data_IF_826309680132
#
_entry.id   IF_826309680132
#
_cell.length_a   1.000
_cell.length_b   1.000
_cell.length_c   1.000
_cell.angle_alpha   90.00
_cell.angle_beta   90.00
_cell.angle_gamma   90.00
#
_symmetry.space_group_name_H-M   'P 1'
#
loop_
_entity.id
_entity.type
_entity.pdbx_description
1 polymer ?
#
# COMPACT_ATOMS: atom_id res chain seq x y z
N UNK A 1 -46.38 -14.61 -41.78
CA UNK A 1 -46.30 -12.98 -42.33
C UNK A 1 -45.24 -13.53 -43.61
N UNK A 2 -45.39 -13.22 -44.74
CA UNK A 2 -44.48 -13.35 -46.12
C UNK A 2 -43.58 -12.08 -45.70
N UNK A 3 -42.44 -12.26 -45.79
CA UNK A 3 -41.39 -11.14 -46.05
C UNK A 3 -40.81 -11.49 -47.33
N UNK A 4 -40.79 -10.10 -48.31
CA UNK A 4 -40.32 -10.23 -49.64
C UNK A 4 -39.04 -9.71 -49.54
N UNK A 5 -37.97 -10.26 -50.26
CA UNK A 5 -36.31 -9.14 -49.97
C UNK A 5 -36.13 -9.68 -51.37
N UNK A 6 -35.71 -8.22 -51.86
CA UNK A 6 -34.49 -8.71 -53.22
C UNK A 6 -33.26 -9.61 -52.98
N UNK A 7 -32.44 -9.99 -53.95
CA UNK A 7 -31.12 -10.79 -54.04
C UNK A 7 -30.28 -9.73 -53.21
N UNK A 8 -30.21 -8.30 -53.42
CA UNK A 8 -29.10 -7.57 -52.93
C UNK A 8 -29.64 -8.04 -51.34
N UNK A 9 -31.04 -7.74 -50.99
CA UNK A 9 -30.91 -7.54 -49.63
C UNK A 9 -30.46 -8.46 -48.75
N UNK A 10 -31.16 -9.70 -49.53
CA UNK A 10 -30.28 -10.85 -48.86
C UNK A 10 -29.16 -11.23 -48.94
N UNK A 11 -28.29 -10.73 -49.40
CA UNK A 11 -26.50 -11.07 -50.06
C UNK A 11 -26.27 -9.99 -48.63
N UNK A 12 -26.64 -8.79 -48.45
CA UNK A 12 -26.48 -8.36 -47.30
C UNK A 12 -26.72 -8.33 -45.71
N UNK A 13 -28.05 -9.21 -45.86
CA UNK A 13 -27.94 -9.93 -44.52
C UNK A 13 -27.47 -11.28 -44.06
N UNK A 14 -26.79 -11.55 -45.51
CA UNK A 14 -25.80 -13.04 -45.03
C UNK A 14 -24.82 -12.39 -44.74
N UNK A 15 -23.97 -11.48 -45.52
CA UNK A 15 -22.68 -10.91 -45.08
C UNK A 15 -23.02 -9.98 -43.76
N UNK A 16 -24.07 -9.73 -43.29
CA UNK A 16 -24.24 -9.08 -41.70
C UNK A 16 -23.97 -10.03 -40.45
N UNK A 17 -24.57 -11.26 -41.05
CA UNK A 17 -24.79 -12.26 -40.44
C UNK A 17 -22.90 -13.24 -39.92
N UNK A 18 -22.84 -13.02 -41.25
CA UNK A 18 -21.39 -13.29 -40.72
C UNK A 18 -20.24 -12.50 -40.27
N UNK A 19 -20.34 -11.41 -40.35
CA UNK A 19 -19.35 -10.48 -39.74
C UNK A 19 -19.58 -10.06 -38.02
N UNK A 20 -21.14 -10.58 -37.77
CA UNK A 20 -21.82 -10.03 -36.56
C UNK A 20 -21.58 -11.20 -35.18
N UNK A 21 -20.71 -10.82 -34.16
CA UNK A 21 -20.41 -11.70 -33.17
C UNK A 21 -21.92 -11.67 -31.92
N UNK A 22 -22.86 -10.80 -31.97
CA UNK A 22 -24.24 -10.96 -31.33
C UNK A 22 -24.57 -11.98 -31.92
N UNK A 23 -24.88 -13.17 -31.03
CA UNK A 23 -25.40 -14.42 -31.51
C UNK A 23 -27.06 -13.78 -31.34
N UNK A 24 -27.74 -12.41 -30.45
CA UNK A 24 -29.31 -12.27 -30.45
C UNK A 24 -29.37 -11.33 -32.23
N UNK A 25 -28.26 -10.50 -32.29
CA UNK A 25 -28.65 -10.37 -33.94
C UNK A 25 -28.94 -11.01 -35.00
N UNK A 26 -27.66 -12.30 -35.11
CA UNK A 26 -27.61 -13.38 -35.33
C UNK A 26 -28.92 -13.86 -35.77
N UNK A 27 -29.53 -14.09 -34.83
CA UNK A 27 -30.65 -14.91 -34.67
C UNK A 27 -31.54 -14.11 -35.23
N UNK A 28 -32.03 -13.21 -35.42
CA UNK A 28 -32.87 -12.18 -35.90
C UNK A 28 -32.75 -11.93 -37.09
N UNK A 29 -31.25 -12.29 -38.08
CA UNK A 29 -31.56 -12.32 -39.20
C UNK A 29 -31.88 -13.06 -39.48
N UNK A 30 -31.65 -14.53 -39.11
CA UNK A 30 -32.12 -16.03 -39.41
C UNK A 30 -33.75 -16.29 -39.78
N UNK A 31 -33.76 -15.56 -38.92
CA UNK A 31 -35.56 -15.60 -38.78
C UNK A 31 -35.68 -15.21 -39.47
N UNK A 32 -35.63 -13.51 -40.65
CA UNK A 32 -35.93 -13.05 -41.44
C UNK A 32 -35.41 -13.45 -42.59
N UNK A 33 -34.19 -14.16 -43.12
CA UNK A 33 -34.51 -14.57 -44.00
C UNK A 33 -35.39 -15.93 -44.47
N UNK A 34 -35.27 -17.13 -43.29
CA UNK A 34 -35.43 -18.24 -43.47
C UNK A 34 -37.27 -17.62 -44.07
N UNK A 35 -38.28 -16.69 -43.53
CA UNK A 35 -39.44 -16.58 -43.32
C UNK A 35 -39.38 -15.57 -45.01
N UNK A 36 -38.33 -15.22 -45.33
CA UNK A 36 -38.15 -14.83 -46.93
C UNK A 36 -38.03 -15.83 -47.84
N UNK A 37 -37.74 -17.31 -47.37
CA UNK A 37 -37.89 -18.60 -48.22
C UNK A 37 -38.97 -18.83 -47.70
N UNK A 38 -40.00 -19.23 -47.30
CA UNK A 38 -41.39 -19.21 -47.00
C UNK A 38 -41.46 -20.11 -45.70
N UNK A 39 -40.56 -20.09 -44.98
CA UNK A 39 -40.97 -20.98 -43.49
C UNK A 39 -41.47 -20.26 -42.38
N UNK A 40 -42.82 -21.09 -41.87
CA UNK A 40 -43.49 -20.60 -41.08
C UNK A 40 -42.64 -20.59 -39.71
N UNK A 41 -43.19 -19.05 -38.95
CA UNK A 41 -42.93 -19.07 -37.85
C UNK A 41 -42.56 -19.67 -37.18
N UNK A 42 -43.43 -21.34 -36.66
CA UNK A 42 -43.27 -22.32 -36.20
C UNK A 42 -41.73 -22.98 -36.65
N UNK A 43 -41.83 -23.52 -37.76
CA UNK A 43 -40.83 -24.00 -38.49
C UNK A 43 -39.07 -22.70 -38.05
N UNK A 44 -39.01 -21.63 -38.33
CA UNK A 44 -38.28 -20.32 -37.79
C UNK A 44 -37.74 -21.25 -35.99
N UNK A 45 -38.56 -20.81 -35.23
CA UNK A 45 -38.99 -21.25 -34.05
C UNK A 45 -38.18 -22.55 -33.68
N UNK A 46 -38.53 -23.52 -34.08
CA UNK A 46 -38.17 -24.76 -34.12
C UNK A 46 -36.17 -24.93 -34.49
N UNK A 47 -36.19 -24.09 -35.48
CA UNK A 47 -34.87 -24.40 -35.85
C UNK A 47 -33.78 -23.47 -35.01
N UNK A 48 -34.22 -22.26 -34.83
CA UNK A 48 -33.44 -21.29 -33.56
C UNK A 48 -33.93 -21.57 -32.61
N UNK A 49 -34.13 -22.28 -32.17
CA UNK A 49 -34.88 -23.14 -30.23
C UNK A 49 -35.17 -21.78 -29.96
N UNK A 50 -35.85 -21.12 -29.81
CA UNK A 50 -36.39 -19.91 -29.28
C UNK A 50 -38.21 -20.26 -29.19
N UNK A 51 -38.93 -19.29 -28.64
CA UNK A 51 -40.27 -19.23 -29.04
C UNK A 51 -41.02 -18.53 -30.00
N UNK A 52 -41.73 -19.48 -30.66
CA UNK A 52 -42.64 -18.75 -31.66
C UNK A 52 -43.46 -17.15 -31.79
N UNK A 53 -43.63 -17.06 -30.32
CA UNK A 53 -44.05 -15.10 -29.99
C UNK A 53 -42.91 -14.62 -30.68
N UNK A 54 -41.81 -15.03 -29.83
CA UNK A 54 -40.71 -14.21 -30.24
C UNK A 54 -40.23 -13.92 -31.36
N UNK A 55 -40.10 -14.86 -32.28
CA UNK A 55 -40.12 -14.98 -33.99
C UNK A 55 -40.54 -14.00 -34.39
N UNK A 56 -42.39 -14.36 -34.27
CA UNK A 56 -43.12 -12.95 -34.19
C UNK A 56 -43.44 -11.92 -34.34
N UNK A 57 -42.07 -11.54 -33.28
CA UNK A 57 -42.21 -10.41 -32.70
C UNK A 57 -40.95 -10.29 -33.71
N UNK A 58 -39.56 -10.60 -33.85
CA UNK A 58 -38.41 -10.17 -34.63
C UNK A 58 -39.08 -9.94 -36.06
N UNK A 59 -40.19 -10.48 -36.61
CA UNK A 59 -40.50 -10.30 -37.99
C UNK A 59 -41.59 -9.25 -37.88
N UNK A 60 -42.25 -8.97 -37.32
CA UNK A 60 -42.89 -7.72 -36.87
C UNK A 60 -42.17 -6.49 -36.59
N UNK A 61 -41.22 -6.56 -35.90
CA UNK A 61 -40.26 -5.67 -35.91
C UNK A 61 -39.76 -5.06 -37.07
N UNK A 62 -39.11 -6.63 -37.87
CA UNK A 62 -38.53 -5.95 -39.44
C UNK A 62 -38.72 -5.38 -40.00
N UNK A 63 -40.58 -6.26 -40.00
CA UNK A 63 -41.31 -5.61 -41.59
C UNK A 63 -41.63 -3.88 -41.33
N UNK A 64 -41.82 -3.17 -39.52
CA UNK A 64 -41.87 -1.82 -39.23
C UNK A 64 -40.78 -1.02 -39.42
N UNK A 65 -39.64 -1.27 -39.05
CA UNK A 65 -38.06 -0.71 -39.16
C UNK A 65 -37.10 -1.11 -39.51
N UNK A 66 -37.21 -2.30 -40.34
CA UNK A 66 -35.81 -3.30 -40.28
C UNK A 66 -35.18 -3.44 -39.07
N UNK A 67 -35.58 -3.55 -38.23
CA UNK A 67 -35.03 -3.61 -37.13
C UNK A 67 -33.94 -5.07 -36.57
N UNK A 68 -32.96 -5.22 -36.45
CA UNK A 68 -32.10 -6.34 -36.51
C UNK A 68 -31.32 -6.81 -35.24
N UNK A 69 -31.14 -5.38 -34.61
CA UNK A 69 -30.22 -5.10 -33.26
C UNK A 69 -31.31 -4.90 -31.62
N UNK A 70 -30.90 -5.77 -30.93
CA UNK A 70 -31.61 -5.27 -29.46
C UNK A 70 -31.09 -4.09 -29.36
N UNK A 71 -32.15 -3.46 -28.81
CA UNK A 71 -32.65 -2.23 -27.71
C UNK A 71 -31.98 -2.30 -25.81
N UNK A 72 -30.74 -2.93 -26.12
CA UNK A 72 -30.57 -3.23 -24.59
C UNK A 72 -29.33 -2.11 -24.28
N UNK A 73 -30.15 -1.09 -23.76
CA UNK A 73 -29.65 -0.05 -23.44
C UNK A 73 -28.64 -0.09 -22.34
N UNK A 74 -27.93 0.07 -21.66
CA UNK A 74 -27.49 -0.02 -20.29
C UNK A 74 -27.72 0.92 -19.56
N UNK A 75 -28.41 0.42 -18.27
CA UNK A 75 -29.00 0.88 -17.25
C UNK A 75 -28.31 2.50 -17.06
N UNK A 76 -28.81 3.48 -17.00
CA UNK A 76 -28.71 4.99 -16.77
C UNK A 76 -28.33 5.06 -14.95
N UNK A 77 -26.85 5.60 -14.80
CA UNK A 77 -26.74 5.90 -13.61
C UNK A 77 -28.04 6.73 -12.69
N UNK A 78 -27.54 5.74 -11.74
CA UNK A 78 -28.95 6.64 -10.45
C UNK A 78 -28.79 7.92 -9.93
N UNK A 79 -27.04 8.31 -10.44
CA UNK A 79 -26.88 9.69 -9.81
C UNK A 79 -26.62 10.54 -11.21
N UNK A 80 -27.25 11.79 -11.13
CA UNK A 80 -27.00 12.61 -12.28
C UNK A 80 -25.87 13.11 -12.22
N UNK A 81 -25.10 14.07 -13.60
CA UNK A 81 -23.84 13.95 -13.50
C UNK A 81 -23.73 14.96 -12.64
N UNK A 82 -24.35 16.00 -12.19
CA UNK A 82 -24.37 17.11 -10.93
C UNK A 82 -23.99 16.23 -9.63
N UNK A 83 -24.83 15.66 -9.79
CA UNK A 83 -24.80 14.60 -8.03
C UNK A 83 -23.65 13.54 -7.75
N UNK A 84 -23.24 13.15 -9.39
CA UNK A 84 -21.95 12.63 -9.34
C UNK A 84 -21.27 13.09 -9.25
N UNK A 85 -20.48 14.18 -9.39
CA UNK A 85 -19.91 15.64 -9.13
C UNK A 85 -19.82 15.97 -7.78
N UNK A 86 -20.36 16.06 -7.13
CA UNK A 86 -20.73 16.78 -6.05
C UNK A 86 -20.45 15.41 -4.86
N UNK A 87 -20.49 14.24 -5.01
CA UNK A 87 -20.23 13.23 -4.55
C UNK A 87 -18.90 12.68 -4.39
N UNK A 88 -18.20 12.92 -5.67
CA UNK A 88 -17.06 12.95 -5.96
C UNK A 88 -16.08 13.44 -5.12
N UNK A 89 -16.51 15.40 -4.96
CA UNK A 89 -15.83 16.31 -4.56
C UNK A 89 -16.12 15.76 -2.90
N UNK A 90 -17.43 15.21 -2.12
CA UNK A 90 -17.24 15.05 -1.42
C UNK A 90 -16.29 14.21 -0.57
N UNK A 91 -16.15 12.71 -1.38
CA UNK A 91 -15.41 11.54 -0.61
C UNK A 91 -14.36 11.83 -1.05
N UNK A 92 -13.53 12.81 -1.60
CA UNK A 92 -12.28 13.22 -1.60
C UNK A 92 -11.95 14.14 -0.48
N UNK A 93 -12.49 14.92 -0.33
CA UNK A 93 -12.48 16.02 1.05
C UNK A 93 -12.37 15.28 2.02
N UNK A 94 -13.78 13.83 2.58
CA UNK A 94 -14.23 13.38 3.56
C UNK A 94 -13.83 11.61 3.68
N UNK A 95 -13.15 11.62 4.30
CA UNK A 95 -12.91 10.26 4.43
C UNK A 95 -13.86 9.56 4.83
N UNK A 96 -14.68 8.54 4.46
CA UNK A 96 -16.35 7.52 4.48
C UNK A 96 -15.22 6.07 4.44
N UNK A 97 -15.74 5.63 5.63
CA UNK A 97 -14.55 4.00 6.50
C UNK A 97 -15.34 2.81 5.55
N UNK A 98 -16.83 2.94 5.14
CA UNK A 98 -17.28 2.13 4.52
C UNK A 98 -18.87 2.42 3.06
N UNK A 99 -18.72 1.66 2.16
CA UNK A 99 -19.78 1.80 1.42
C UNK A 99 -21.47 1.77 1.82
N UNK A 100 -21.13 0.97 2.91
CA UNK A 100 -22.37 1.30 3.72
C UNK A 100 -22.92 2.88 3.74
N UNK A 101 -22.37 3.82 4.73
CA UNK A 101 -22.47 5.22 5.02
C UNK A 101 -21.83 5.77 3.93
N UNK A 102 -21.90 5.57 2.51
CA UNK A 102 -21.54 6.05 1.55
C UNK A 102 -23.30 6.08 0.73
N UNK A 103 -23.69 5.03 0.88
CA UNK A 103 -24.94 4.75 0.55
C UNK A 103 -26.25 5.84 1.48
N UNK A 104 -25.99 5.72 2.43
CA UNK A 104 -27.03 6.32 3.53
C UNK A 104 -26.45 7.50 3.47
N UNK A 105 -25.21 8.00 3.38
CA UNK A 105 -25.38 9.17 2.72
C UNK A 105 -25.87 10.00 1.57
N UNK A 106 -26.01 9.12 0.33
CA UNK A 106 -26.22 9.14 -0.91
C UNK A 106 -28.00 9.62 -0.48
N UNK A 107 -28.73 8.67 0.17
CA UNK A 107 -29.56 8.32 0.67
C UNK A 107 -30.46 9.91 1.32
N UNK A 108 -29.88 10.17 2.38
CA UNK A 108 -30.24 11.22 2.93
C UNK A 108 -30.00 12.45 2.00
N UNK A 109 -29.33 12.49 1.39
CA UNK A 109 -28.69 13.94 0.99
C UNK A 109 -29.91 14.25 -0.74
N UNK A 110 -29.74 12.69 -1.26
CA UNK A 110 -30.51 12.70 -2.80
C UNK A 110 -32.01 12.05 -2.26
N UNK A 111 -32.20 11.51 -1.80
CA UNK A 111 -33.30 10.42 -1.81
C UNK A 111 -33.23 8.92 -3.06
N UNK A 112 -31.76 8.79 -3.13
CA UNK A 112 -31.59 7.68 -4.08
C UNK A 112 -31.15 6.41 -3.21
N UNK A 113 -31.66 5.63 -3.42
CA UNK A 113 -31.07 4.19 -2.68
C UNK A 113 -30.17 3.56 -4.20
N UNK A 114 -29.26 2.89 -3.30
CA UNK A 114 -28.33 2.02 -3.81
C UNK A 114 -28.24 0.88 -2.83
N UNK A 115 -27.90 -0.12 -3.60
CA UNK A 115 -27.50 -1.47 -2.94
C UNK A 115 -26.14 -1.27 -2.27
N UNK A 116 -25.54 -1.65 -1.92
CA UNK A 116 -24.09 -1.57 -1.38
C UNK A 116 -22.99 -2.36 -2.31
N UNK A 117 -23.21 -3.21 -3.25
CA UNK A 117 -22.74 -3.31 -4.19
C UNK A 117 -22.43 -2.92 -5.32
N UNK A 118 -23.72 -2.09 -5.84
CA UNK A 118 -24.06 -1.20 -6.44
C UNK A 118 -23.45 0.15 -6.25
N UNK A 119 -23.29 0.81 -5.46
CA UNK A 119 -22.58 1.88 -4.59
C UNK A 119 -20.78 1.58 -4.59
N UNK A 120 -20.23 0.24 -4.81
CA UNK A 120 -19.20 -0.13 -4.49
C UNK A 120 -18.53 -0.37 -6.32
N UNK A 121 -19.59 -0.95 -7.04
CA UNK A 121 -19.40 -0.65 -8.39
C UNK A 121 -19.56 0.76 -9.01
N UNK A 122 -19.95 1.57 -8.70
CA UNK A 122 -20.02 2.93 -8.92
C UNK A 122 -18.62 3.66 -8.55
N UNK A 123 -18.19 3.60 -7.10
CA UNK A 123 -17.01 4.15 -6.91
C UNK A 123 -15.62 3.63 -7.25
N UNK A 124 -16.58 2.00 -7.94
CA UNK A 124 -14.49 1.91 -8.99
C UNK A 124 -14.59 2.69 -10.19
N UNK A 125 -15.82 2.25 -10.83
CA UNK A 125 -15.97 3.52 -11.97
C UNK A 125 -15.58 4.97 -11.77
N UNK A 126 -16.38 5.43 -10.81
CA UNK A 126 -15.63 6.79 -10.40
C UNK A 126 -13.75 7.15 -10.45
N UNK A 127 -12.95 5.92 -10.33
CA UNK A 127 -11.77 5.57 -10.25
C UNK A 127 -11.13 5.26 -8.41
N UNK A 128 -12.49 5.47 -7.85
CA UNK A 128 -12.39 5.03 -6.41
C UNK A 128 -11.36 3.88 -6.17
N UNK A 129 -10.66 3.94 -5.25
CA UNK A 129 -10.34 2.75 -5.01
C UNK A 129 -9.94 2.19 -3.19
N UNK A 130 -10.04 1.19 -2.49
CA UNK A 130 -10.35 0.91 -0.70
C UNK A 130 -8.55 1.29 -0.64
N UNK A 131 -8.58 1.91 0.31
CA UNK A 131 -6.83 2.25 0.47
C UNK A 131 -6.52 2.88 2.29
N UNK A 132 -5.95 2.21 2.27
CA UNK A 132 -5.40 2.45 3.69
C UNK A 132 -5.02 3.70 4.08
N UNK A 133 -5.57 4.94 4.47
CA UNK A 133 -4.91 6.22 5.06
C UNK A 133 -3.82 6.45 5.34
N UNK A 134 -2.75 7.23 4.72
CA UNK A 134 -1.40 7.12 5.41
C UNK A 134 -1.47 8.32 6.34
N UNK A 135 -1.28 8.21 7.27
CA UNK A 135 -1.09 8.65 8.86
C UNK A 135 0.25 9.41 8.75
N UNK A 136 -0.09 11.25 8.67
CA UNK A 136 0.81 12.15 8.17
C UNK A 136 1.39 12.55 10.03
N UNK A 137 2.26 12.55 10.58
CA UNK A 137 2.36 13.30 11.80
C UNK A 137 1.31 14.87 11.97
N UNK A 138 0.75 14.56 12.78
CA UNK A 138 -0.09 16.43 13.15
C UNK A 138 0.87 17.06 12.92
N UNK A 139 2.37 17.58 13.67
CA UNK A 139 2.77 18.32 14.21
C UNK A 139 4.55 18.03 13.63
N UNK A 140 4.74 18.19 12.15
CA UNK A 140 5.86 18.22 11.52
C UNK A 140 5.72 20.02 11.43
N UNK A 141 7.07 20.12 11.43
CA UNK A 141 7.78 21.79 10.95
C UNK A 141 8.34 21.71 9.53
N UNK A 142 8.19 22.07 8.39
CA UNK A 142 8.95 21.64 7.40
C UNK A 142 10.11 22.94 7.47
N UNK A 143 10.38 23.85 7.34
CA UNK A 143 10.96 25.17 8.21
C UNK A 143 12.27 24.40 8.96
N UNK A 144 11.40 23.70 9.96
CA UNK A 144 12.62 23.23 11.04
C UNK A 144 13.34 21.81 10.11
N UNK A 145 12.61 20.86 9.83
CA UNK A 145 13.47 20.08 9.03
C UNK A 145 14.15 20.60 7.45
N UNK A 146 14.04 21.67 7.03
CA UNK A 146 15.04 22.41 5.79
C UNK A 146 15.75 22.89 6.49
N UNK A 147 15.90 23.63 7.65
CA UNK A 147 17.37 24.25 8.30
C UNK A 147 17.78 22.60 9.09
N UNK A 148 17.29 22.07 9.98
CA UNK A 148 18.18 20.63 9.77
C UNK A 148 19.16 19.83 9.02
N UNK A 149 18.43 20.00 7.46
CA UNK A 149 18.60 19.48 6.61
C UNK A 149 20.09 20.21 5.83
N UNK A 150 20.18 21.51 6.46
CA UNK A 150 20.93 22.24 5.41
C UNK A 150 22.18 22.41 7.05
N UNK A 151 21.71 22.31 8.21
CA UNK A 151 23.18 22.97 8.72
C UNK A 151 23.82 21.04 8.70
N UNK A 152 22.79 20.24 8.90
CA UNK A 152 23.56 18.76 8.53
C UNK A 152 24.07 19.03 7.23
N UNK A 153 23.99 19.48 5.76
CA UNK A 153 25.02 19.23 5.17
C UNK A 153 26.41 19.88 4.94
N UNK A 154 26.26 21.40 6.04
CA UNK A 154 27.42 22.00 6.51
C UNK A 154 28.37 21.49 7.25
N UNK A 155 27.40 20.67 8.45
CA UNK A 155 28.70 20.00 9.44
C UNK A 155 29.35 19.14 8.72
N UNK A 156 28.67 17.93 7.65
CA UNK A 156 29.37 16.98 7.01
C UNK A 156 30.38 17.55 6.06
N UNK A 157 30.44 18.64 5.58
CA UNK A 157 31.35 19.23 4.83
C UNK A 157 32.66 19.63 5.61
N UNK A 158 32.23 20.42 6.82
CA UNK A 158 33.13 20.98 7.84
C UNK A 158 33.72 19.85 8.60
N UNK A 159 33.46 18.65 9.33
CA UNK A 159 33.64 17.16 9.83
C UNK A 159 34.83 16.61 8.71
N UNK A 160 34.52 16.58 7.75
CA UNK A 160 35.51 15.84 6.46
C UNK A 160 35.28 14.35 7.50
N UNK A 161 36.16 13.66 6.90
CA UNK A 161 36.65 11.95 7.14
C UNK A 161 36.74 11.64 8.72
N UNK A 162 37.96 12.98 8.87
CA UNK A 162 38.02 12.48 10.46
C UNK A 162 37.58 12.83 11.81
N UNK A 163 35.90 13.35 11.63
CA UNK A 163 34.99 13.43 12.22
C UNK A 163 33.79 13.09 12.39
N UNK A 164 33.96 11.48 12.86
CA UNK A 164 32.35 10.70 12.71
C UNK A 164 30.90 11.38 12.75
N UNK A 165 30.37 11.51 12.06
CA UNK A 165 28.88 11.84 12.44
C UNK A 165 27.91 10.00 12.53
N UNK A 166 27.41 10.47 13.61
CA UNK A 166 26.58 9.04 14.13
C UNK A 166 25.24 9.52 14.53
N UNK A 167 24.29 8.60 13.65
CA UNK A 167 23.10 8.88 14.12
C UNK A 167 22.27 7.92 15.05
N UNK A 168 21.83 8.18 15.99
CA UNK A 168 21.43 7.84 17.41
C UNK A 168 20.00 7.17 17.76
N UNK A 169 19.85 6.23 18.22
CA UNK A 169 18.07 6.09 18.66
C UNK A 169 18.20 4.33 19.22
N UNK A 170 17.21 4.46 20.28
CA UNK A 170 16.68 2.94 21.09
C UNK A 170 15.86 2.10 20.33
N UNK A 171 15.91 1.29 19.76
CA UNK A 171 14.41 0.12 19.39
C UNK A 171 14.34 -0.74 20.54
N UNK A 172 13.03 -1.00 21.05
CA UNK A 172 12.27 -1.94 21.65
C UNK A 172 11.45 -2.85 20.92
N UNK A 173 12.44 -3.92 20.43
CA UNK A 173 11.82 -5.17 19.88
C UNK A 173 11.11 -5.68 21.05
N UNK A 174 10.18 -6.33 20.60
CA UNK A 174 9.23 -7.37 21.70
C UNK A 174 8.79 -8.68 20.96
N UNK A 175 9.08 -9.96 21.68
CA UNK A 175 9.08 -10.97 21.16
C UNK A 175 7.61 -11.42 20.21
N UNK A 176 6.13 -10.60 21.43
CA UNK A 176 5.13 -10.89 20.73
C UNK A 176 4.87 -11.05 18.95
N UNK A 177 4.71 -11.75 18.06
CA UNK A 177 5.01 -11.93 16.73
C UNK A 177 3.96 -10.82 15.86
N UNK A 178 5.48 -10.26 15.23
CA UNK A 178 4.82 -9.04 14.26
C UNK A 178 4.23 -9.63 12.88
N UNK A 179 3.34 -9.70 12.84
CA UNK A 179 2.62 -10.00 11.36
C UNK A 179 2.48 -9.03 10.36
N UNK A 180 3.11 -9.35 9.04
CA UNK A 180 4.03 -8.51 7.86
C UNK A 180 3.10 -8.75 7.11
N UNK A 181 3.21 -8.28 5.50
CA UNK A 181 2.51 -8.66 4.30
C UNK A 181 2.99 -9.67 3.47
N UNK A 182 2.96 -11.05 3.27
CA UNK A 182 3.31 -11.76 2.41
C UNK A 182 3.15 -12.01 1.25
N UNK A 183 3.63 -12.56 0.17
CA UNK A 183 2.71 -13.35 -1.29
C UNK A 183 2.24 -14.75 -0.64
N UNK A 184 1.13 -14.87 -0.84
CA UNK A 184 0.50 -15.97 -0.67
C UNK A 184 -0.80 -16.26 -1.90
N UNK A 185 -0.59 -18.18 -2.20
CA UNK A 185 -1.67 -18.30 -3.39
C UNK A 185 -3.22 -17.96 -3.15
N UNK A 186 -3.78 -17.11 -3.96
CA UNK A 186 -4.86 -16.90 -4.45
C UNK A 186 -6.02 -18.21 -3.53
N UNK A 187 -6.84 -17.36 -2.67
CA UNK A 187 -8.02 -18.76 -1.98
C UNK A 187 -8.49 -18.53 -0.57
N UNK A 188 -9.42 -18.29 0.02
CA UNK A 188 -9.48 -18.86 1.41
C UNK A 188 -8.61 -19.88 2.10
N UNK A 189 -8.42 -20.98 2.03
CA UNK A 189 -8.15 -22.01 2.08
C UNK A 189 -6.76 -22.29 2.05
N UNK A 190 -5.61 -21.63 1.44
CA UNK A 190 -4.56 -20.95 0.75
C UNK A 190 -3.80 -19.99 2.33
N UNK A 191 -4.28 -19.24 3.03
CA UNK A 191 -3.81 -18.67 4.14
C UNK A 191 -2.83 -18.54 4.93
N UNK A 192 -1.91 -18.74 5.28
CA UNK A 192 -1.51 -19.52 5.94
C UNK A 192 -1.29 -19.06 7.50
N UNK A 193 -1.42 -20.17 8.22
CA UNK A 193 -1.43 -19.65 9.69
C UNK A 193 -0.24 -19.21 10.65
N UNK A 194 -0.20 -18.41 11.09
CA UNK A 194 1.50 -18.18 11.72
C UNK A 194 1.10 -18.40 13.40
N UNK A 195 1.67 -18.68 13.77
CA UNK A 195 1.82 -19.09 15.57
C UNK A 195 1.75 -17.84 15.83
N UNK A 196 1.09 -17.19 16.89
CA UNK A 196 1.14 -15.82 17.48
C UNK A 196 1.86 -16.10 18.86
N UNK A 197 2.53 -15.62 19.38
CA UNK A 197 2.30 -14.90 21.47
C UNK A 197 2.20 -13.86 21.39
N UNK A 198 1.66 -13.70 22.47
CA UNK A 198 1.33 -12.44 23.18
C UNK A 198 2.46 -11.77 24.80
N UNK A 199 3.60 -12.38 24.26
CA UNK A 199 4.71 -11.98 25.55
C UNK A 199 4.96 -10.46 25.18
N UNK A 200 4.77 -10.55 26.24
CA UNK A 200 5.27 -8.77 26.76
C UNK A 200 6.92 -9.18 26.96
N UNK A 201 7.67 -9.75 26.57
CA UNK A 201 9.25 -9.87 26.54
C UNK A 201 9.57 -8.66 25.65
N UNK A 202 10.64 -7.84 26.05
CA UNK A 202 11.20 -6.43 25.23
C UNK A 202 12.46 -6.98 25.41
N UNK A 203 13.58 -6.10 24.27
CA UNK A 203 14.88 -5.52 24.57
C UNK A 203 14.91 -4.29 24.40
N UNK A 204 16.12 -3.44 25.24
CA UNK A 204 16.10 -1.97 24.54
C UNK A 204 17.56 -2.20 24.27
N UNK A 205 17.79 -2.17 23.25
CA UNK A 205 18.58 -1.52 22.05
C UNK A 205 18.84 -0.37 21.62
N UNK A 206 20.51 0.02 22.06
CA UNK A 206 20.48 1.51 21.86
C UNK A 206 21.57 0.83 20.55
N UNK A 207 21.96 1.84 19.57
CA UNK A 207 22.27 2.38 18.64
C UNK A 207 22.82 3.49 17.82
N UNK A 208 24.13 3.32 17.31
CA UNK A 208 24.81 4.42 16.89
C UNK A 208 25.50 4.20 15.20
N UNK A 209 24.70 4.50 14.38
CA UNK A 209 24.77 4.57 12.89
C UNK A 209 25.76 5.58 11.99
N UNK A 210 27.15 5.02 11.47
CA UNK A 210 27.77 5.82 10.86
C UNK A 210 27.39 5.55 9.51
N UNK A 211 27.02 6.51 9.08
CA UNK A 211 26.36 6.58 6.87
C UNK A 211 27.73 6.36 6.16
N UNK A 212 29.18 7.02 7.10
CA UNK A 212 30.16 6.62 6.12
C UNK A 212 30.74 5.55 5.83
N UNK A 213 30.52 4.81 7.41
CA UNK A 213 31.36 3.55 7.71
C UNK A 213 30.77 2.82 8.35
N UNK A 214 29.40 2.00 7.77
CA UNK A 214 28.31 1.61 8.16
C UNK A 214 29.23 -0.27 8.91
N UNK A 215 30.52 -0.52 9.56
CA UNK A 215 30.50 -1.38 9.81
C UNK A 215 31.55 -1.09 10.98
N UNK A 216 31.28 0.71 11.52
CA UNK A 216 31.70 0.87 12.79
C UNK A 216 30.21 1.56 13.45
N UNK A 217 29.29 0.78 13.25
CA UNK A 217 27.83 1.18 13.85
C UNK A 217 27.85 -0.09 15.15
N UNK A 218 28.07 0.85 15.79
CA UNK A 218 27.71 0.06 17.46
C UNK A 218 26.44 0.01 17.76
N UNK A 219 26.08 -1.19 18.28
CA UNK A 219 25.04 -1.56 18.99
C UNK A 219 25.21 -2.32 20.01
N UNK A 220 24.26 -1.88 21.61
CA UNK A 220 24.50 -2.60 22.84
C UNK A 220 23.26 -2.48 23.58
N UNK A 221 22.83 -3.66 24.33
CA UNK A 221 21.61 -3.80 24.87
C UNK A 221 21.33 -3.56 26.33
N UNK A 222 20.75 -2.79 26.87
CA UNK A 222 20.25 -2.21 28.51
C UNK A 222 19.33 -2.79 29.00
N UNK A 223 19.03 -2.47 30.34
CA UNK A 223 18.46 -3.44 31.07
C UNK A 223 16.84 -2.14 30.91
N UNK A 224 17.27 -0.54 30.82
CA UNK A 224 16.54 0.14 30.01
C UNK A 224 17.15 0.89 29.21
N UNK A 225 15.94 2.44 28.68
CA UNK A 225 16.65 3.49 28.11
C UNK A 225 16.51 4.33 29.12
N UNK A 226 17.52 5.56 29.57
CA UNK A 226 17.27 6.05 30.43
C UNK A 226 18.83 7.33 30.06
N UNK A 227 18.63 8.23 30.68
CA UNK A 227 19.89 9.20 30.65
C UNK A 227 21.19 8.70 31.44
N UNK A 228 21.24 7.55 32.49
CA UNK A 228 22.39 7.07 32.85
C UNK A 228 23.17 5.67 31.88
N UNK A 229 22.17 4.94 31.33
CA UNK A 229 22.42 3.97 30.21
C UNK A 229 22.72 4.84 28.77
N UNK A 230 22.61 5.74 28.59
CA UNK A 230 23.00 6.66 27.33
C UNK A 230 24.37 7.15 27.75
N UNK A 231 24.33 7.76 28.86
CA UNK A 231 25.69 7.86 29.30
C UNK A 231 26.76 6.71 28.98
N UNK A 232 26.40 5.56 29.38
CA UNK A 232 27.30 4.58 29.34
C UNK A 232 27.46 4.03 27.84
N UNK A 233 26.48 4.23 26.68
CA UNK A 233 26.79 4.44 25.29
C UNK A 233 27.40 5.21 24.84
N UNK A 234 27.50 6.25 25.32
CA UNK A 234 28.82 7.45 24.99
C UNK A 234 30.03 6.48 25.19
N UNK A 235 30.04 6.28 26.60
CA UNK A 235 31.47 5.55 26.42
C UNK A 235 32.06 4.64 25.88
N UNK A 236 30.84 3.50 25.32
CA UNK A 236 30.64 2.37 24.60
C UNK A 236 31.50 2.73 23.00
N UNK A 237 30.73 4.04 23.03
CA UNK A 237 31.33 4.44 21.86
C UNK A 237 32.77 5.03 21.35
N UNK A 238 33.50 4.91 22.46
CA UNK A 238 34.84 5.09 22.45
C UNK A 238 35.43 3.87 22.08
N UNK A 239 34.73 2.44 22.71
CA UNK A 239 35.75 1.79 22.05
C UNK A 239 35.68 1.27 20.49
N UNK A 240 35.20 2.15 19.99
CA UNK A 240 35.49 2.13 18.29
C UNK A 240 35.58 3.09 17.72
N UNK A 241 35.40 4.95 18.35
CA UNK A 241 36.13 6.10 17.97
C UNK A 241 36.86 6.73 19.07
N UNK A 242 37.77 6.45 19.13
CA UNK A 242 38.99 7.50 19.80
C UNK A 242 38.55 8.70 20.30
N UNK A 243 39.13 8.87 21.13
CA UNK A 243 38.94 10.38 22.01
C UNK A 243 39.52 11.63 21.17
N UNK A 244 40.85 10.91 20.03
CA UNK A 244 41.29 12.07 19.57
C UNK A 244 40.61 12.84 18.65
N UNK A 245 39.22 12.05 18.20
CA UNK A 245 38.27 11.93 17.29
C UNK A 245 37.33 12.94 17.59
N UNK A 246 36.32 14.55 17.65
CA UNK A 246 35.12 14.66 17.75
C UNK A 246 34.18 13.50 16.86
N UNK A 247 32.86 13.39 17.82
CA UNK A 247 31.98 12.89 17.43
C UNK A 247 30.93 13.58 17.26
N UNK A 248 29.79 13.73 16.10
CA UNK A 248 29.17 14.32 16.08
C UNK A 248 28.09 13.45 16.29
N UNK A 249 26.94 13.49 17.41
CA UNK A 249 26.02 12.67 17.58
C UNK A 249 24.44 13.32 17.23
N UNK A 250 23.95 12.90 16.15
CA UNK A 250 22.21 13.42 15.76
C UNK A 250 21.50 12.32 16.84
N UNK A 251 20.40 13.01 17.21
CA UNK A 251 19.86 12.37 18.58
C UNK A 251 17.72 12.93 18.13
N UNK A 252 17.52 12.12 19.12
CA UNK A 252 15.75 13.03 19.32
C UNK A 252 15.79 13.88 20.11
N UNK A 253 14.82 14.42 20.24
CA UNK A 253 14.89 15.34 21.53
C UNK A 253 13.97 14.64 22.77
N UNK A 254 14.05 13.10 22.53
CA UNK A 254 13.68 13.11 24.19
C UNK A 254 14.25 13.21 25.25
N UNK A 255 13.69 12.98 26.61
CA UNK A 255 13.90 13.64 27.70
C UNK A 255 15.52 13.52 28.18
N UNK A 256 15.56 12.15 28.56
CA UNK A 256 17.00 11.20 28.69
C UNK A 256 17.79 12.11 27.64
N UNK A 257 17.52 12.64 26.73
CA UNK A 257 19.27 12.56 25.39
C UNK A 257 19.20 14.31 26.31
N UNK A 258 17.79 14.79 27.07
CA UNK A 258 18.34 16.63 27.13
C UNK A 258 18.85 16.48 28.52
N UNK A 259 18.85 15.29 29.33
CA UNK A 259 19.33 15.81 30.97
C UNK A 259 21.16 16.09 31.07
N UNK A 260 21.00 16.56 31.98
CA UNK A 260 22.08 17.20 32.00
C UNK A 260 23.73 16.51 32.26
N UNK A 261 23.31 15.30 32.88
CA UNK A 261 24.16 14.41 32.87
C UNK A 261 24.84 13.80 31.90
N UNK A 262 23.81 13.47 30.74
CA UNK A 262 24.43 13.16 29.13
C UNK A 262 24.86 14.35 28.40
N UNK A 263 24.86 15.45 29.07
CA UNK A 263 25.22 16.85 27.90
C UNK A 263 27.11 16.86 29.00
N UNK A 264 27.09 16.71 30.03
CA UNK A 264 28.34 16.66 30.38
C UNK A 264 29.05 15.60 30.15
N UNK A 265 28.39 14.26 29.94
CA UNK A 265 29.44 13.30 29.85
C UNK A 265 29.86 13.60 28.18
N UNK A 266 28.86 13.78 27.21
CA UNK A 266 28.97 13.85 25.99
C UNK A 266 30.23 15.15 26.08
N UNK A 267 30.44 16.27 26.26
CA UNK A 267 31.46 17.38 26.86
C UNK A 267 32.69 16.30 27.10
N UNK A 268 32.57 15.38 28.22
CA UNK A 268 33.63 15.15 29.11
C UNK A 268 34.53 13.70 27.56
N UNK A 269 33.77 13.16 27.02
CA UNK A 269 34.21 12.66 26.11
C UNK A 269 34.00 12.63 24.67
N UNK A 270 34.71 14.42 24.30
CA UNK A 270 35.07 14.92 23.21
C UNK A 270 33.15 14.58 22.13
N UNK A 271 32.44 14.71 22.72
CA UNK A 271 31.05 14.45 22.15
C UNK A 271 30.47 15.54 21.36
N UNK A 272 29.88 15.73 20.34
CA UNK A 272 29.28 17.00 20.10
C UNK A 272 27.57 16.73 19.68
N UNK A 273 26.41 17.09 20.48
CA UNK A 273 25.38 16.54 20.60
C UNK A 273 24.11 17.61 19.42
N UNK A 274 23.86 17.12 18.43
CA UNK A 274 22.83 17.92 17.48
C UNK A 274 21.52 17.23 17.26
N UNK A 275 20.69 18.07 17.96
CA UNK A 275 19.16 17.20 17.85
C UNK A 275 18.59 17.43 16.82
N UNK A 276 17.60 16.53 16.31
CA UNK A 276 16.40 16.70 15.46
C UNK A 276 15.42 17.46 15.74
N UNK A 277 14.72 17.90 14.46
CA UNK A 277 13.72 18.57 14.72
C UNK A 277 12.34 17.54 15.30
N UNK A 278 11.05 18.06 16.07
CA UNK A 278 10.39 17.08 16.52
C UNK A 278 9.83 16.85 15.59
N UNK A 279 8.94 15.24 15.93
CA UNK A 279 8.33 14.66 14.74
C UNK A 279 9.31 14.29 13.63
N UNK A 280 10.64 13.87 13.33
CA UNK A 280 10.96 14.04 12.18
C UNK A 280 11.80 12.74 12.17
N UNK A 281 11.52 11.44 12.21
CA UNK A 281 11.96 10.44 12.32
C UNK A 281 12.32 9.80 10.66
N UNK A 282 12.15 10.65 9.74
CA UNK A 282 12.55 10.28 8.44
C UNK A 282 13.75 11.38 8.14
N UNK A 283 14.23 11.89 8.97
CA UNK A 283 15.51 12.38 9.30
C UNK A 283 16.80 11.77 9.76
N UNK A 284 16.40 10.92 10.83
CA UNK A 284 17.05 9.54 11.07
C UNK A 284 16.96 8.11 10.27
N UNK A 285 18.50 8.10 9.79
CA UNK A 285 18.83 6.69 8.79
C UNK A 285 18.60 5.75 9.86
N UNK A 286 19.04 5.65 11.38
CA UNK A 286 18.98 4.55 11.72
C UNK A 286 17.63 3.56 12.02
N UNK A 287 16.27 4.40 12.12
CA UNK A 287 15.37 3.97 11.52
C UNK A 287 15.19 2.81 10.87
N UNK A 288 15.72 3.04 9.44
CA UNK A 288 15.88 1.86 8.14
C UNK A 288 16.99 1.11 8.88
N UNK A 289 17.84 1.07 9.70
CA UNK A 289 18.03 -0.20 9.90
C UNK A 289 17.37 -1.04 11.04
N UNK A 290 16.56 -0.98 12.19
CA UNK A 290 15.53 -0.86 12.59
C UNK A 290 13.83 -1.67 11.99
N UNK A 291 14.08 -1.61 10.88
CA UNK A 291 13.08 -1.75 9.87
C UNK A 291 13.61 -2.91 9.17
N UNK A 292 14.99 -3.10 9.14
CA UNK A 292 15.73 -4.03 8.04
C UNK A 292 15.61 -5.31 9.07
N UNK A 293 16.20 -4.66 10.13
CA UNK A 293 16.41 -6.15 11.34
C UNK A 293 15.06 -6.41 11.48
N UNK A 294 13.61 -6.01 11.81
CA UNK A 294 12.48 -6.59 11.70
C UNK A 294 11.88 -7.33 10.69
N UNK A 295 12.38 -6.95 9.03
CA UNK A 295 11.87 -7.31 8.03
C UNK A 295 12.88 -8.97 7.84
N UNK A 296 14.12 -9.17 8.49
CA UNK A 296 15.08 -10.07 8.55
C UNK A 296 15.07 -11.27 9.76
N UNK A 297 14.31 -10.78 10.70
CA UNK A 297 14.39 -11.38 11.88
C UNK A 297 13.41 -11.35 12.58
N UNK A 298 12.10 -10.56 12.55
CA UNK A 298 11.01 -10.35 13.30
C UNK A 298 9.93 -10.46 12.79
N UNK A 299 9.59 -10.05 11.32
CA UNK A 299 8.40 -9.80 10.82
C UNK A 299 7.98 -12.15 10.29
N UNK A 300 6.34 -11.81 10.60
CA UNK A 300 6.00 -13.06 10.11
C UNK A 300 6.67 -14.51 11.00
N UNK A 301 7.89 -13.97 12.13
CA UNK A 301 8.66 -15.22 13.04
C UNK A 301 7.92 -15.21 13.96
N UNK A 302 7.72 -16.35 14.82
CA UNK A 302 7.06 -16.89 15.94
C UNK A 302 8.41 -16.91 16.49
N UNK A 303 8.32 -16.60 17.92
CA UNK A 303 9.29 -17.23 19.15
C UNK A 303 8.88 -17.86 20.11
N UNK A 304 9.05 -19.22 20.52
CA UNK A 304 8.69 -20.03 21.67
C UNK A 304 9.01 -19.79 22.66
N UNK A 305 10.50 -18.66 22.99
CA UNK A 305 10.55 -18.39 24.57
C UNK A 305 11.67 -17.35 24.24
N UNK A 306 11.92 -16.47 25.14
CA UNK A 306 12.17 -15.26 25.67
C UNK A 306 13.87 -15.58 25.11
N UNK A 307 14.65 -16.70 25.53
CA UNK A 307 15.93 -17.05 24.87
C UNK A 307 15.89 -17.11 23.60
N UNK A 308 15.29 -17.90 22.69
CA UNK A 308 15.62 -17.87 21.31
C UNK A 308 15.32 -16.70 20.77
N UNK A 309 14.35 -15.48 21.18
CA UNK A 309 13.79 -14.71 20.79
C UNK A 309 15.57 -13.13 20.88
N UNK A 310 16.24 -13.41 21.99
CA UNK A 310 17.13 -12.94 22.38
C UNK A 310 18.83 -13.41 21.61
N UNK A 311 18.44 -14.11 21.67
CA UNK A 311 19.98 -15.01 21.12
C UNK A 311 19.69 -14.47 19.04
N UNK A 312 18.19 -14.83 18.49
CA UNK A 312 17.98 -14.41 17.02
C UNK A 312 18.17 -13.15 16.74
N UNK A 313 17.97 -11.86 17.89
CA UNK A 313 18.42 -10.57 17.58
C UNK A 313 20.02 -10.27 18.01
N UNK A 314 20.28 -11.03 18.84
CA UNK A 314 21.69 -10.48 19.44
C UNK A 314 22.56 -11.09 17.75
N UNK A 315 22.26 -12.19 17.67
CA UNK A 315 23.08 -12.97 16.10
C UNK A 315 22.84 -12.18 14.66
N UNK A 316 21.72 -11.65 15.08
CA UNK A 316 21.65 -10.66 13.46
C UNK A 316 22.80 -9.56 13.92
N UNK A 317 22.78 -8.93 15.07
CA UNK A 317 23.63 -7.67 14.92
C UNK A 317 25.27 -8.10 15.00
N UNK A 318 25.27 -9.40 15.27
CA UNK A 318 26.97 -9.36 15.35
C UNK A 318 27.36 -10.69 14.47
N UNK A 319 26.36 -10.91 13.43
CA UNK A 319 27.14 -11.58 12.54
C UNK A 319 26.55 -11.60 11.22
N UNK A 320 25.39 -11.07 11.12
CA UNK A 320 24.41 -10.96 9.88
C UNK A 320 24.61 -9.62 9.36
N UNK A 321 24.87 -8.73 10.29
CA UNK A 321 24.68 -7.39 9.80
C UNK A 321 25.78 -6.43 9.56
N UNK A 322 27.36 -7.50 10.10
CA UNK A 322 28.58 -6.94 10.12
C UNK A 322 29.20 -7.29 9.01
N UNK A 323 28.35 -8.68 8.14
CA UNK A 323 28.86 -9.46 6.91
C UNK A 323 28.25 -8.05 5.91
N UNK A 324 27.29 -7.94 6.24
CA UNK A 324 26.91 -6.81 4.97
C UNK A 324 26.97 -5.86 5.06
N UNK A 325 27.97 -4.70 6.26
CA UNK A 325 28.31 -4.11 6.01
C UNK A 325 29.68 -4.13 5.07
N UNK A 326 30.61 -5.08 5.67
CA UNK A 326 31.64 -5.78 4.98
C UNK A 326 31.52 -5.69 3.52
N UNK A 327 30.39 -6.23 2.85
CA UNK A 327 30.38 -6.05 1.26
C UNK A 327 29.53 -4.72 1.03
N UNK A 328 29.19 -4.13 1.57
CA UNK A 328 28.61 -2.41 1.10
C UNK A 328 30.14 -1.96 1.01
N UNK A 329 30.94 -2.05 1.32
CA UNK A 329 32.66 -1.03 1.37
C UNK A 329 32.87 -1.80 0.35
N UNK A 330 32.91 -2.97 -0.52
CA UNK A 330 33.31 -3.34 -1.80
C UNK A 330 32.65 -3.20 -2.88
N UNK A 331 31.83 -2.62 -2.73
CA UNK A 331 30.82 -2.28 -3.96
C UNK A 331 30.37 -0.62 -4.22
N UNK A 332 31.62 -0.19 -3.25
CA UNK A 332 31.34 1.70 -3.91
C UNK A 332 33.07 1.75 -3.90
N UNK A 333 33.88 1.09 -4.32
CA UNK A 333 35.47 1.02 -4.64
C UNK A 333 35.44 0.49 -6.23
#
# INVERSE_FOLDING_TARGET
MKIHLTPEQKHALELMHDTTRDSRVCDRIKAVLLASEGWTAQMIAQALRIHESTVSRHLKDFIAQEKLTPENGGSESHLSAEQTADLIDYLTANLMHTTTQIVAYVQARWQVSFSVGGMTKWLHRQGFSYKKPKGVPHKFDAHKQQQFIDDYKALKEEAGQNEPILFIDAVHPSQSTKLSYGWMKAGKNQVKGIETTGSRTRLNILGALNLQRIEDTVIREYPRINAENIAYFFGALRETYPLSQKIHLILDGAGYHRAELVKDIAYVLNIELHYLPPYSPNLNPIERLWKYMNEQVRNNIYFPDAKTFRETLRHFFSCHFARKSERAHDSTD
#
